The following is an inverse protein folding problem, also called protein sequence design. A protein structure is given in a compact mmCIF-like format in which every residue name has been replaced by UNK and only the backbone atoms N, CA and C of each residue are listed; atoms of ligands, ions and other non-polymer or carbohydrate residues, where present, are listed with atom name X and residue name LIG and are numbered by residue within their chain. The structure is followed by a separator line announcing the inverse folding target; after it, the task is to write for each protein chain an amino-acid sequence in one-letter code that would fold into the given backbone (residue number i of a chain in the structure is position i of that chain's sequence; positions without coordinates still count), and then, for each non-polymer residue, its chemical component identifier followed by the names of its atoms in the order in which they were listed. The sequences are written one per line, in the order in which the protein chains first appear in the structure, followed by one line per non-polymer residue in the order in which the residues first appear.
data_IF_489019817715
#
_entry.id   IF_489019817715
#
_cell.length_a   1.000
_cell.length_b   1.000
_cell.length_c   1.000
_cell.angle_alpha   90.00
_cell.angle_beta   90.00
_cell.angle_gamma   90.00
#
_symmetry.space_group_name_H-M   'P 1'
#
loop_
_entity.id
_entity.type
_entity.pdbx_description
1 polymer ?
#
# COMPACT_ATOMS: atom_id res chain seq x y z
N UNK A 1 11.51 19.48 4.56
CA UNK A 1 10.58 19.80 3.69
C UNK A 1 10.78 20.40 2.59
N UNK A 2 9.96 19.45 1.57
CA UNK A 2 10.34 19.17 0.39
C UNK A 2 8.76 19.25 0.02
N UNK A 3 8.25 20.52 -0.72
CA UNK A 3 7.23 20.97 -0.92
C UNK A 3 7.48 21.29 -2.81
N UNK A 4 5.95 21.48 -3.33
CA UNK A 4 5.98 21.33 -4.75
C UNK A 4 6.84 20.30 -5.92
N UNK A 5 6.49 18.62 -5.19
CA UNK A 5 7.08 18.06 -5.87
C UNK A 5 5.97 17.55 -6.75
N UNK A 6 6.39 17.11 -8.24
CA UNK A 6 5.15 16.39 -9.25
C UNK A 6 5.40 15.12 -9.09
N UNK A 7 4.56 14.30 -9.20
CA UNK A 7 4.51 12.93 -9.47
C UNK A 7 3.50 12.44 -10.58
N UNK A 8 3.69 11.72 -11.28
CA UNK A 8 3.71 11.15 -12.61
C UNK A 8 3.24 9.46 -12.26
N UNK A 9 2.19 9.35 -13.13
CA UNK A 9 2.20 7.82 -13.16
C UNK A 9 1.77 7.16 -14.32
N UNK A 10 2.18 6.86 -15.33
CA UNK A 10 1.40 5.56 -16.19
C UNK A 10 1.21 4.37 -15.94
N UNK A 11 0.17 3.93 -16.78
CA UNK A 11 -0.41 2.65 -16.32
C UNK A 11 -0.32 1.96 -17.70
N UNK A 12 -0.05 1.14 -17.78
CA UNK A 12 -0.69 -0.29 -19.22
C UNK A 12 -1.56 -1.00 -18.35
N UNK A 13 -2.65 -1.15 -18.49
CA UNK A 13 -3.82 -1.56 -17.61
C UNK A 13 -3.93 -2.86 -18.51
N UNK A 14 -4.00 -3.68 -19.19
CA UNK A 14 -3.78 -5.07 -19.82
C UNK A 14 -2.96 -5.97 -18.99
N UNK A 15 -1.47 -5.40 -18.93
CA UNK A 15 -0.45 -6.34 -18.33
C UNK A 15 -0.52 -5.92 -16.50
N UNK A 16 -0.89 -4.97 -16.03
CA UNK A 16 -1.01 -4.43 -14.52
C UNK A 16 0.19 -3.68 -14.51
N UNK A 17 0.78 -3.13 -15.65
CA UNK A 17 2.21 -2.32 -15.40
C UNK A 17 2.06 -0.85 -14.94
N UNK A 18 2.76 -0.77 -13.87
CA UNK A 18 2.81 0.75 -13.40
C UNK A 18 4.09 1.51 -13.56
N UNK A 19 4.44 2.65 -13.89
CA UNK A 19 5.83 3.65 -13.92
C UNK A 19 5.36 4.85 -13.56
N UNK A 20 5.58 5.06 -12.22
CA UNK A 20 5.09 6.03 -11.28
C UNK A 20 6.94 6.73 -11.29
N UNK A 21 6.74 8.12 -11.57
CA UNK A 21 8.15 9.17 -11.47
C UNK A 21 7.72 10.06 -10.34
N UNK A 22 8.35 10.75 -9.17
CA UNK A 22 8.61 11.47 -8.68
C UNK A 22 9.71 12.66 -8.72
N UNK A 23 9.61 13.83 -9.17
CA UNK A 23 10.35 14.90 -9.87
C UNK A 23 10.47 16.13 -9.27
N UNK A 24 11.89 16.61 -9.19
CA UNK A 24 12.37 17.93 -8.30
C UNK A 24 12.86 17.39 -6.48
N UNK A 25 13.12 16.26 -6.91
CA UNK A 25 13.78 15.53 -5.71
C UNK A 25 15.33 15.85 -5.59
N UNK A 26 16.09 16.39 -4.41
CA UNK A 26 17.58 17.07 -4.25
C UNK A 26 17.98 15.31 -4.03
N UNK A 27 19.16 15.51 -4.36
CA UNK A 27 20.16 14.42 -4.02
C UNK A 27 20.86 14.15 -3.03
N UNK A 28 20.04 15.08 -1.83
CA UNK A 28 20.47 14.64 -0.39
C UNK A 28 19.18 13.81 0.40
N UNK A 29 18.14 13.47 -0.48
CA UNK A 29 17.47 12.61 0.11
C UNK A 29 17.36 11.40 -1.15
N UNK A 30 17.25 12.14 -2.64
CA UNK A 30 16.85 11.09 -3.65
C UNK A 30 17.28 9.94 -3.44
N UNK A 31 17.97 9.76 -2.94
CA UNK A 31 18.70 7.98 -3.10
C UNK A 31 18.16 6.90 -1.95
N UNK A 32 17.67 7.56 -0.97
CA UNK A 32 16.96 7.39 0.23
C UNK A 32 15.23 6.94 -0.12
N UNK A 33 15.24 7.68 -0.97
CA UNK A 33 13.39 7.69 -1.37
C UNK A 33 13.45 6.41 -2.50
N UNK A 34 14.57 5.77 -2.72
CA UNK A 34 14.24 4.57 -3.15
C UNK A 34 13.76 3.62 -2.63
N UNK A 35 13.83 3.78 -1.33
CA UNK A 35 13.00 2.66 -0.36
C UNK A 35 11.76 2.75 0.27
N UNK A 36 10.91 3.59 -0.58
CA UNK A 36 9.43 3.98 -0.29
C UNK A 36 8.79 3.53 -1.69
N UNK A 37 8.99 2.24 -2.08
CA UNK A 37 8.19 1.32 -2.88
C UNK A 37 7.03 1.19 -2.97
N UNK A 38 6.21 1.76 -1.71
CA UNK A 38 4.85 1.43 -1.21
C UNK A 38 4.12 2.56 -1.88
N UNK A 39 4.56 3.59 -2.29
CA UNK A 39 3.61 4.80 -3.41
C UNK A 39 3.73 3.93 -4.85
N UNK A 40 4.40 3.06 -5.24
CA UNK A 40 4.41 2.63 -6.31
C UNK A 40 3.34 1.44 -6.00
N UNK A 41 3.10 0.54 -5.11
CA UNK A 41 2.46 -0.34 -4.86
C UNK A 41 0.83 -0.29 -4.45
N UNK A 42 0.66 1.04 -4.34
CA UNK A 42 -0.76 1.14 -4.01
C UNK A 42 -1.34 1.82 -5.84
N UNK A 43 -0.96 2.07 -6.60
CA UNK A 43 -0.82 2.47 -7.98
C UNK A 43 -1.21 1.19 -8.58
N UNK A 44 -0.18 0.21 -8.43
CA UNK A 44 0.08 -0.77 -8.79
C UNK A 44 -1.45 -1.99 -8.29
N UNK A 45 -1.65 -1.77 -7.07
CA UNK A 45 -2.85 -2.39 -6.47
C UNK A 45 -4.18 -1.77 -7.23
N UNK A 46 -3.86 -0.55 -7.36
CA UNK A 46 -5.77 0.31 -8.00
C UNK A 46 -5.69 -0.38 -9.75
N UNK A 47 -4.50 -0.68 -10.51
CA UNK A 47 -4.82 -0.79 -11.68
C UNK A 47 -4.17 -1.89 -11.90
N UNK A 48 -4.08 -3.26 -10.71
CA UNK A 48 -3.56 -4.59 -11.16
C UNK A 48 -4.38 -5.45 -12.20
N UNK A 49 -3.60 -6.09 -12.83
CA UNK A 49 -4.48 -6.61 -13.88
C UNK A 49 -5.46 -8.21 -13.24
N UNK A 50 -6.89 -8.30 -13.68
CA UNK A 50 -7.04 -9.30 -12.74
C UNK A 50 -7.15 -10.85 -13.18
N UNK A 51 -7.23 -11.75 -12.52
CA UNK A 51 -7.12 -12.94 -12.59
C UNK A 51 -8.54 -13.43 -12.12
N UNK A 52 -8.78 -14.35 -13.39
CA UNK A 52 -10.43 -15.18 -12.39
C UNK A 52 -11.35 -14.21 -12.02
N UNK A 53 -11.47 -12.97 -12.43
CA UNK A 53 -12.80 -12.44 -12.05
C UNK A 53 -12.40 -11.59 -10.63
N UNK A 54 -11.16 -11.48 -9.94
CA UNK A 54 -10.63 -10.58 -8.59
C UNK A 54 -10.63 -9.47 -8.91
N UNK A 55 -11.63 -8.59 -8.16
CA UNK A 55 -11.87 -7.28 -9.02
C UNK A 55 -10.28 -6.12 -8.61
N UNK A 56 -9.74 -5.69 -8.89
CA UNK A 56 -8.37 -4.71 -8.48
C UNK A 56 -8.72 -3.44 -7.88
N UNK A 57 -7.97 -2.44 -7.19
CA UNK A 57 -8.62 -1.52 -6.31
C UNK A 57 -9.49 -0.61 -7.27
N UNK A 58 -9.32 -0.27 -8.48
CA UNK A 58 -10.31 0.55 -9.14
C UNK A 58 -11.30 0.14 -9.44
N UNK A 59 -11.94 -1.46 -9.19
CA UNK A 59 -12.93 -1.78 -9.68
C UNK A 59 -13.94 -1.85 -8.01
N UNK A 60 -13.22 -2.01 -7.29
CA UNK A 60 -13.86 -1.65 -5.73
C UNK A 60 -13.90 -0.05 -5.48
N UNK A 61 -13.74 1.20 -5.71
CA UNK A 61 -13.56 2.33 -5.25
C UNK A 61 -13.69 3.19 -6.02
N UNK A 62 -13.79 3.18 -7.71
CA UNK A 62 -13.64 3.81 -8.70
C UNK A 62 -12.50 4.63 -8.72
N UNK A 63 -11.58 4.57 -7.97
CA UNK A 63 -10.11 5.23 -7.76
C UNK A 63 -10.50 6.63 -6.79
N UNK A 64 -11.43 6.36 -6.03
CA UNK A 64 -11.89 7.55 -4.35
C UNK A 64 -11.86 6.89 -3.54
N UNK A 65 -10.73 6.68 -2.83
CA UNK A 65 -10.22 6.54 -1.41
C UNK A 65 -9.36 7.35 -0.71
N UNK A 66 -9.42 6.96 0.56
CA UNK A 66 -8.21 7.67 1.41
C UNK A 66 -7.19 6.43 1.93
N UNK A 67 -6.23 6.52 1.67
CA UNK A 67 -5.02 5.34 2.28
C UNK A 67 -4.47 6.05 3.21
N UNK A 68 -4.31 5.50 4.67
CA UNK A 68 -2.68 5.83 5.20
C UNK A 68 -2.17 4.61 5.57
N UNK A 69 -0.65 4.53 5.21
CA UNK A 69 0.71 3.25 5.47
C UNK A 69 1.48 4.04 6.55
N UNK A 70 1.65 3.06 7.70
CA UNK A 70 2.82 3.24 7.87
C UNK A 70 4.34 1.69 7.49
N UNK A 71 5.08 2.81 7.32
CA UNK A 71 6.32 2.04 6.81
C UNK A 71 7.51 1.60 7.99
N UNK A 72 7.84 0.70 8.78
CA UNK A 72 8.38 0.56 9.52
C UNK A 72 10.15 -0.22 8.69
N UNK A 73 11.47 0.39 8.97
CA UNK A 73 12.43 -0.20 8.75
C UNK A 73 13.47 -0.90 10.05
N UNK A 74 13.10 -2.20 10.59
CA UNK A 74 13.62 -2.24 12.11
C UNK A 74 14.33 -2.82 12.27
N UNK A 75 15.46 -2.78 11.20
CA UNK A 75 16.58 -3.15 11.55
C UNK A 75 17.87 -1.33 11.83
N UNK A 76 17.07 -0.32 11.61
CA UNK A 76 17.72 0.91 11.39
C UNK A 76 16.81 1.75 12.35
N UNK A 77 15.72 1.54 12.64
CA UNK A 77 14.85 2.12 13.55
C UNK A 77 14.05 3.01 12.77
N UNK A 78 14.42 3.44 11.62
CA UNK A 78 13.54 4.59 10.95
C UNK A 78 11.89 4.18 10.54
N UNK A 79 11.21 5.31 10.28
CA UNK A 79 9.66 5.23 10.28
C UNK A 79 9.11 6.40 9.44
N UNK A 80 8.58 6.02 8.71
CA UNK A 80 7.50 6.85 7.70
C UNK A 80 5.92 6.43 7.84
N UNK A 81 5.09 7.87 7.77
CA UNK A 81 4.29 7.98 7.85
C UNK A 81 3.34 8.45 6.48
N UNK A 82 2.69 7.52 5.80
CA UNK A 82 2.26 7.73 4.42
C UNK A 82 0.69 8.03 4.23
N UNK A 83 0.47 9.31 4.28
CA UNK A 83 -1.31 9.40 4.10
C UNK A 83 -1.62 9.73 2.55
N UNK A 84 -2.39 9.38 1.90
CA UNK A 84 -2.93 9.54 0.54
C UNK A 84 -4.16 9.75 0.35
N UNK A 85 -4.67 10.79 -0.79
CA UNK A 85 -6.12 11.01 -0.69
C UNK A 85 -6.49 10.40 -2.23
N UNK A 86 -6.95 9.85 -2.80
CA UNK A 86 -7.37 9.93 -4.29
C UNK A 86 -8.93 10.31 -4.73
N UNK A 87 -9.28 11.30 -5.23
CA UNK A 87 -9.89 12.06 -5.64
C UNK A 87 -11.02 11.75 -6.99
N UNK A 88 -10.36 10.34 -7.59
CA UNK A 88 -11.28 10.09 -8.66
C UNK A 88 -10.63 10.62 -9.90
N UNK A 89 -10.89 10.18 -10.62
CA UNK A 89 -10.65 10.83 -12.39
C UNK A 89 -11.60 11.83 -12.57
N UNK A 90 -10.77 13.10 -12.83
CA UNK A 90 -11.11 14.41 -13.70
C UNK A 90 -11.47 14.26 -14.91
N UNK A 91 -12.14 15.86 -15.37
CA UNK A 91 -12.93 16.10 -17.02
C UNK A 91 -12.04 15.16 -17.94
N UNK A 92 -10.52 15.49 -17.57
CA UNK A 92 -9.98 15.08 -18.84
C UNK A 92 -9.47 13.81 -18.55
N UNK A 93 -9.86 12.72 -17.35
CA UNK A 93 -9.44 11.38 -17.13
C UNK A 93 -7.70 11.27 -16.47
N UNK A 94 -7.19 11.82 -15.70
CA UNK A 94 -6.51 12.20 -15.18
C UNK A 94 -7.30 11.74 -13.57
N UNK A 95 -6.65 10.79 -12.86
CA UNK A 95 -6.68 10.49 -11.36
C UNK A 95 -6.23 11.23 -10.52
N UNK A 96 -6.46 12.17 -9.95
CA UNK A 96 -5.93 13.17 -8.90
C UNK A 96 -5.14 12.55 -7.41
N UNK A 97 -4.71 12.76 -7.11
CA UNK A 97 -4.00 12.54 -5.45
C UNK A 97 -3.06 12.88 -5.20
N UNK A 98 -3.40 13.52 -3.64
CA UNK A 98 -2.77 14.12 -2.69
C UNK A 98 -2.09 13.26 -1.67
N UNK A 99 -0.43 13.65 -2.04
CA UNK A 99 0.17 12.62 -0.58
C UNK A 99 1.48 13.03 -0.19
N UNK A 100 0.95 12.91 1.27
CA UNK A 100 1.67 13.94 2.48
C UNK A 100 2.43 12.48 2.99
N UNK A 101 3.86 12.55 3.09
CA UNK A 101 4.76 11.81 3.65
C UNK A 101 5.88 12.15 5.23
N UNK A 102 5.40 11.85 6.05
CA UNK A 102 5.96 12.02 7.63
C UNK A 102 7.27 11.20 7.93
N UNK A 103 8.45 11.35 8.46
CA UNK A 103 9.16 10.63 8.85
C UNK A 103 10.65 11.18 8.88
N UNK A 104 11.12 9.46 8.93
CA UNK A 104 13.00 9.27 8.53
C UNK A 104 12.88 8.22 7.48
N UNK A 105 13.80 8.24 6.58
CA UNK A 105 14.01 6.76 5.46
C UNK A 105 15.64 6.23 6.00
N UNK A 106 15.93 5.16 6.18
CA UNK A 106 17.25 5.18 5.92
C UNK A 106 18.35 5.19 4.47
N UNK A 107 19.49 5.61 5.12
CA UNK A 107 20.25 6.12 4.24
C UNK A 107 20.94 5.33 3.07
N UNK A 108 20.85 5.17 1.89
CA UNK A 108 20.55 4.29 0.70
C UNK A 108 22.03 5.21 0.31
N UNK A 109 23.54 3.69 0.21
CA UNK A 109 24.80 4.33 -0.39
C UNK A 109 24.61 4.96 -1.60
N UNK A 110 25.42 6.11 -1.52
CA UNK A 110 25.85 7.03 -2.90
C UNK A 110 25.13 6.09 -4.43
N UNK A 111 25.10 5.98 -5.42
CA UNK A 111 24.79 5.87 -6.33
C UNK A 111 24.40 3.88 -6.72
N UNK A 112 24.02 3.57 -5.33
CA UNK A 112 23.34 2.53 -5.46
C UNK A 112 21.92 2.27 -5.64
N UNK A 113 21.74 1.15 -6.23
CA UNK A 113 20.50 0.93 -6.29
C UNK A 113 19.47 0.17 -5.47
N UNK A 114 18.05 0.29 -4.99
CA UNK A 114 17.44 -0.59 -4.34
C UNK A 114 17.14 -2.09 -5.02
N UNK A 115 17.16 -2.97 -4.75
CA UNK A 115 16.51 -3.67 -5.10
C UNK A 115 15.47 -4.74 -4.24
N UNK A 116 14.00 -5.17 -4.98
CA UNK A 116 12.89 -5.75 -4.21
C UNK A 116 12.81 -6.53 -5.22
N UNK A 117 12.74 -8.16 -4.33
CA UNK A 117 11.96 -9.20 -5.12
C UNK A 117 10.79 -9.42 -5.46
N UNK A 118 10.12 -10.45 -5.96
CA UNK A 118 9.21 -10.28 -6.27
C UNK A 118 8.25 -10.68 -5.22
N UNK A 119 6.90 -9.83 -4.81
CA UNK A 119 5.98 -10.20 -3.37
C UNK A 119 4.59 -10.51 -3.45
N UNK A 120 4.05 -10.76 -2.42
CA UNK A 120 2.90 -11.00 -2.43
C UNK A 120 2.29 -10.19 -1.61
N UNK A 121 0.99 -9.53 -1.30
CA UNK A 121 0.06 -8.95 -0.23
C UNK A 121 -1.26 -8.94 -0.32
N UNK A 122 -1.48 -9.36 0.61
CA UNK A 122 -2.88 -9.91 0.89
C UNK A 122 -3.85 -8.63 1.79
N UNK A 123 -4.78 -7.87 0.72
CA UNK A 123 -5.73 -6.73 1.19
C UNK A 123 -7.24 -7.72 1.67
N UNK A 124 -7.37 -7.16 3.15
CA UNK A 124 -8.53 -7.95 3.87
C UNK A 124 -9.23 -6.82 3.83
N UNK A 125 -10.61 -6.97 3.41
CA UNK A 125 -11.75 -6.44 3.55
C UNK A 125 -12.12 -6.77 4.89
N UNK A 126 -12.43 -5.37 6.52
CA UNK A 126 -12.21 -5.83 7.84
C UNK A 126 -13.37 -5.60 7.99
N UNK A 127 -14.21 -4.78 7.04
CA UNK A 127 -15.62 -3.75 7.49
C UNK A 127 -15.93 -3.32 6.38
N UNK A 128 -17.22 -2.72 6.15
CA UNK A 128 -17.56 -2.06 5.05
C UNK A 128 -17.13 -0.70 4.48
N UNK A 129 -16.82 -0.80 3.46
CA UNK A 129 -15.37 0.33 3.17
C UNK A 129 -14.15 0.59 3.84
N UNK A 130 -14.10 -0.73 4.30
CA UNK A 130 -12.52 -0.71 4.87
C UNK A 130 -11.68 -1.90 4.79
N UNK A 131 -10.18 -1.77 3.74
CA UNK A 131 -9.75 -2.93 3.75
C UNK A 131 -8.46 -2.49 4.38
N UNK A 132 -7.66 -3.73 4.86
CA UNK A 132 -6.46 -3.49 6.06
C UNK A 132 -5.27 -4.88 5.06
N UNK A 133 -4.41 -4.13 5.35
CA UNK A 133 -3.14 -4.95 4.34
C UNK A 133 -1.95 -5.16 5.56
N UNK A 134 -1.17 -5.88 5.96
CA UNK A 134 0.26 -5.74 6.36
C UNK A 134 0.69 -6.66 5.55
N UNK A 135 2.22 -6.70 5.17
CA UNK A 135 3.11 -6.83 4.41
C UNK A 135 4.24 -7.05 5.34
N UNK A 136 5.58 -8.35 4.48
CA UNK A 136 6.85 -7.98 5.30
C UNK A 136 7.44 -8.17 4.12
N UNK A 137 7.99 -7.57 3.45
CA UNK A 137 8.76 -7.50 2.47
C UNK A 137 10.54 -7.07 3.07
N UNK A 138 11.33 -7.21 1.49
CA UNK A 138 13.14 -6.60 1.83
C UNK A 138 13.25 -6.36 0.85
N UNK A 139 14.27 -5.41 0.94
CA UNK A 139 15.11 -4.84 -0.08
C UNK A 139 16.88 -5.16 0.19
N UNK A 140 17.63 -4.88 -0.90
CA UNK A 140 18.92 -5.15 -0.87
C UNK A 140 19.43 -3.86 -1.86
N UNK A 141 20.41 -3.88 -1.56
CA UNK A 141 21.41 -2.76 -2.13
C UNK A 141 22.30 -3.72 -2.98
N UNK A 142 21.64 -3.76 -4.39
CA UNK A 142 22.21 -4.55 -4.72
C UNK A 142 22.34 -6.38 -4.65
N UNK A 143 23.07 -6.75 -5.87
CA UNK A 143 22.49 -8.62 -6.32
C UNK A 143 23.26 -9.18 -4.76
N UNK A 144 24.36 -8.34 -4.39
CA UNK A 144 25.25 -9.27 -3.24
C UNK A 144 25.12 -8.71 -1.65
N UNK A 145 24.12 -7.97 -1.17
CA UNK A 145 23.69 -7.62 -0.45
C UNK A 145 23.34 -8.12 0.67
N UNK A 146 23.17 -7.84 2.35
CA UNK A 146 22.21 -8.60 2.61
C UNK A 146 20.57 -8.15 2.63
N UNK A 147 19.27 -8.70 2.44
CA UNK A 147 17.93 -7.82 2.59
C UNK A 147 17.99 -7.58 3.93
N UNK A 148 17.31 -6.27 4.22
CA UNK A 148 16.81 -5.19 4.64
C UNK A 148 15.00 -5.61 4.59
N UNK A 149 14.87 -5.89 5.88
CA UNK A 149 13.23 -6.35 5.82
C UNK A 149 12.75 -4.89 6.15
N UNK A 150 11.43 -4.40 5.86
CA UNK A 150 10.83 -3.25 5.86
C UNK A 150 9.74 -4.32 6.32
N UNK A 151 8.63 -3.14 6.81
CA UNK A 151 6.97 -3.87 7.65
C UNK A 151 6.07 -2.78 7.44
N UNK A 152 4.92 -3.01 6.62
CA UNK A 152 4.23 -2.27 6.17
C UNK A 152 2.47 -2.40 6.55
N UNK A 153 1.73 -1.69 7.62
CA UNK A 153 1.09 -1.61 7.82
C UNK A 153 0.01 -0.51 7.00
N UNK A 154 -1.17 -1.09 6.78
CA UNK A 154 -1.66 0.11 5.73
C UNK A 154 -3.23 -0.32 6.17
N UNK A 155 -4.05 0.83 5.60
CA UNK A 155 -5.40 1.34 6.01
C UNK A 155 -6.01 1.74 4.40
N UNK A 156 -6.71 1.02 4.11
CA UNK A 156 -7.76 1.87 2.41
C UNK A 156 -9.44 2.20 3.00
N UNK A 157 -9.50 3.34 3.22
CA UNK A 157 -11.26 3.68 3.65
C UNK A 157 -11.83 4.35 1.99
N UNK A 158 -12.50 3.89 1.72
CA UNK A 158 -13.77 4.01 0.24
C UNK A 158 -15.28 3.89 0.79
N UNK A 159 -16.01 4.82 0.25
CA UNK A 159 -17.39 4.34 0.35
C UNK A 159 -17.38 3.31 -0.70
N UNK A 160 -18.30 1.92 0.13
CA UNK A 160 -18.67 0.82 -0.23
C UNK A 160 -20.22 0.69 -0.60
N UNK A 161 -20.95 0.36 -1.67
CA UNK A 161 -22.45 -0.26 -1.95
C UNK A 161 -22.84 -0.51 -0.96
N UNK A 162 -23.70 0.37 -0.21
CA UNK A 162 -24.35 -0.42 1.01
C UNK A 162 -25.23 -1.96 0.72
N UNK A 163 -26.14 -2.07 -0.89
CA UNK A 163 -26.54 -2.97 -1.18
C UNK A 163 -26.20 -3.63 -2.29
N UNK A 164 -25.38 -3.78 -2.07
CA UNK A 164 -24.07 -4.37 -3.10
C UNK A 164 -24.19 -6.48 -2.41
N UNK A 165 -24.34 -7.26 -3.18
CA UNK A 165 -24.51 -8.26 -2.33
C UNK A 165 -22.66 -9.04 -2.22
N UNK A 166 -23.01 -9.44 -0.56
CA UNK A 166 -21.46 -9.18 -0.03
C UNK A 166 -21.22 -10.91 -0.64
N UNK A 167 -19.60 -11.02 -1.11
CA UNK A 167 -19.51 -11.94 -1.46
C UNK A 167 -18.26 -12.06 -0.74
N UNK A 168 -18.39 -13.48 0.16
CA UNK A 168 -17.30 -14.32 0.94
C UNK A 168 -16.02 -14.26 0.32
N UNK A 169 -15.96 -14.07 -1.00
CA UNK A 169 -14.65 -14.31 -1.78
C UNK A 169 -13.43 -13.04 -1.90
N UNK A 170 -14.46 -12.27 -1.74
CA UNK A 170 -13.97 -10.91 -1.62
C UNK A 170 -13.46 -10.39 0.05
N UNK A 171 -13.19 -11.57 0.74
CA UNK A 171 -12.61 -11.17 1.85
C UNK A 171 -11.71 -10.57 2.03
N UNK A 172 -10.58 -11.44 1.25
CA UNK A 172 -9.34 -11.07 1.21
C UNK A 172 -9.03 -11.68 -0.33
N UNK A 173 -8.41 -10.36 -1.19
CA UNK A 173 -7.82 -10.39 -2.16
C UNK A 173 -6.22 -10.27 -2.09
N UNK A 174 -5.16 -11.24 -2.80
CA UNK A 174 -4.21 -11.14 -2.95
C UNK A 174 -3.63 -10.35 -4.29
N UNK A 175 -2.81 -9.45 -3.95
CA UNK A 175 -2.03 -8.59 -4.97
C UNK A 175 -0.43 -9.53 -5.26
N UNK A 176 0.22 -9.91 -6.39
CA UNK A 176 1.04 -10.28 -6.68
C UNK A 176 1.90 -8.94 -7.41
N UNK A 177 3.00 -8.76 -6.65
CA UNK A 177 3.67 -7.93 -7.44
C UNK A 177 5.35 -8.19 -8.10
N UNK A 178 5.33 -8.04 -9.06
CA UNK A 178 6.55 -8.51 -9.77
C UNK A 178 7.40 -7.85 -10.76
N UNK A 179 8.83 -8.02 -10.81
CA UNK A 179 9.55 -6.93 -11.67
C UNK A 179 9.92 -5.88 -11.66
N UNK A 180 9.95 -5.86 -9.89
CA UNK A 180 10.26 -4.33 -9.29
C UNK A 180 11.26 -3.90 -9.80
N UNK A 181 11.40 -2.46 -10.51
CA UNK A 181 12.26 -1.37 -10.83
C UNK A 181 12.51 -0.49 -10.28
N UNK A 182 13.17 -0.23 -9.40
CA UNK A 182 13.25 1.04 -8.58
C UNK A 182 14.90 2.25 -9.22
N UNK A 183 15.08 3.36 -9.44
CA UNK A 183 15.91 4.23 -9.34
C UNK A 183 15.90 5.31 -9.34
N UNK A 184 16.99 6.27 -8.60
CA UNK A 184 17.02 7.89 -8.66
C UNK A 184 18.21 8.09 -9.49
N UNK A 185 17.67 9.21 -10.37
CA UNK A 185 18.90 9.47 -11.16
C UNK A 185 18.66 10.95 -10.59
N UNK A 186 20.44 11.31 -10.34
CA UNK A 186 20.39 12.79 -9.96
C UNK A 186 20.33 14.12 -10.36
N UNK A 187 20.94 13.49 -12.04
CA UNK A 187 20.96 14.20 -12.68
C UNK A 187 19.56 15.21 -13.52
N UNK A 188 18.48 14.36 -13.21
CA UNK A 188 17.47 14.65 -13.56
C UNK A 188 16.09 15.02 -12.16
N UNK A 189 16.38 14.59 -11.24
CA UNK A 189 16.41 14.99 -9.93
C UNK A 189 14.98 14.17 -9.81
N UNK A 190 15.00 12.84 -10.09
CA UNK A 190 14.15 11.96 -10.20
C UNK A 190 14.17 10.67 -9.79
N UNK A 191 13.06 10.42 -9.02
CA UNK A 191 12.95 8.78 -8.33
C UNK A 191 11.85 7.93 -9.44
N UNK A 192 12.20 6.57 -9.58
CA UNK A 192 11.24 5.77 -10.65
C UNK A 192 11.15 4.75 -9.70
N UNK A 193 9.62 4.23 -9.93
CA UNK A 193 9.26 2.99 -9.81
C UNK A 193 8.20 2.17 -10.74
N UNK A 194 8.57 0.90 -11.04
CA UNK A 194 8.04 0.53 -11.96
C UNK A 194 7.39 -0.94 -11.49
N UNK A 195 6.58 -1.53 -11.49
CA UNK A 195 5.94 -2.50 -11.22
C UNK A 195 5.30 -3.36 -12.12
N UNK A 196 4.60 -4.71 -12.00
CA UNK A 196 3.87 -5.20 -12.56
C UNK A 196 2.75 -5.84 -11.58
N UNK A 197 1.64 -5.88 -11.14
CA UNK A 197 0.78 -6.26 -10.47
C UNK A 197 -0.46 -7.02 -11.16
N UNK A 198 -1.07 -8.05 -10.23
CA UNK A 198 -1.81 -9.12 -10.36
C UNK A 198 -2.41 -9.10 -9.77
N UNK A 199 -3.59 -8.94 -9.53
CA UNK A 199 -4.60 -9.43 -8.33
C UNK A 199 -5.52 -11.09 -8.54
N UNK A 200 -5.52 -11.46 -7.64
CA UNK A 200 -6.12 -12.59 -7.30
C UNK A 200 -7.36 -12.99 -6.37
N UNK A 201 -7.79 -14.10 -5.97
CA UNK A 201 -8.46 -14.38 -5.28
C UNK A 201 -7.57 -14.86 -4.17
N UNK A 202 -7.78 -14.92 -2.81
CA UNK A 202 -6.99 -16.36 -2.24
C UNK A 202 -7.23 -17.46 -2.31
N UNK A 203 -5.57 -17.95 -2.55
CA UNK A 203 -5.50 -19.36 -3.10
C UNK A 203 -5.81 -20.52 -2.09
N UNK A 204 -5.79 -19.72 -0.69
CA UNK A 204 -5.35 -20.45 0.51
C UNK A 204 -7.08 -20.57 1.11
N UNK A 205 -7.17 -21.30 2.55
CA UNK A 205 -8.50 -21.27 2.92
C UNK A 205 -8.01 -19.62 3.91
N UNK A 206 -9.27 -19.01 4.20
CA UNK A 206 -9.04 -17.67 4.70
C UNK A 206 -8.80 -17.79 6.25
N UNK A 207 -7.61 -17.77 6.73
CA UNK A 207 -6.97 -17.52 8.36
C UNK A 207 -8.06 -16.61 9.09
N UNK A 208 -8.64 -15.65 8.43
CA UNK A 208 -9.27 -14.39 9.35
C UNK A 208 -10.87 -15.69 9.74
N UNK A 209 -10.79 -16.45 8.87
CA UNK A 209 -12.24 -17.20 9.34
C UNK A 209 -12.23 -17.57 10.60
N UNK A 210 -11.64 -18.28 11.14
CA UNK A 210 -11.24 -18.53 12.78
C UNK A 210 -10.60 -17.43 13.56
N UNK A 211 -9.85 -16.41 12.51
CA UNK A 211 -8.73 -15.45 13.47
C UNK A 211 -9.73 -14.44 14.16
N UNK A 212 -10.98 -13.98 13.44
CA UNK A 212 -11.75 -13.09 13.51
C UNK A 212 -11.98 -13.30 15.17
N UNK A 213 -12.49 -14.38 15.66
CA UNK A 213 -13.03 -14.79 16.94
C UNK A 213 -11.74 -14.74 18.35
N UNK A 214 -10.50 -14.79 17.97
CA UNK A 214 -9.51 -14.68 18.03
C UNK A 214 -8.74 -13.21 18.71
N UNK A 215 -9.03 -12.36 17.95
CA UNK A 215 -8.68 -10.78 17.68
C UNK A 215 -9.30 -9.96 18.94
N UNK A 216 -8.50 -9.43 19.68
CA UNK A 216 -9.56 -9.01 20.85
C UNK A 216 -10.30 -7.62 20.16
N UNK A 217 -10.91 -6.76 21.29
CA UNK A 217 -11.84 -5.98 21.24
C UNK A 217 -10.64 -4.78 20.59
N UNK A 218 -11.44 -4.13 19.26
CA UNK A 218 -10.41 -2.54 18.98
C UNK A 218 -9.31 -3.37 18.21
N UNK A 219 -9.86 -4.68 17.37
CA UNK A 219 -8.36 -5.09 16.74
C UNK A 219 -9.35 -5.74 15.72
N UNK A 220 -8.60 -5.89 14.28
CA UNK A 220 -9.51 -5.96 13.07
C UNK A 220 -8.28 -7.52 12.77
N UNK A 221 -8.73 -8.33 12.65
CA UNK A 221 -8.21 -10.02 11.42
C UNK A 221 -7.61 -9.45 9.89
N UNK A 222 -6.28 -9.49 9.72
CA UNK A 222 -5.81 -9.17 8.06
C UNK A 222 -5.00 -10.91 8.33
N UNK A 223 -5.35 -11.13 6.99
CA UNK A 223 -4.13 -12.06 6.30
C UNK A 223 -3.01 -11.63 6.21
N UNK A 224 -2.13 -12.68 6.72
CA UNK A 224 -0.39 -12.56 6.80
C UNK A 224 -0.13 -13.87 6.44
N UNK A 225 0.50 -13.85 4.89
CA UNK A 225 0.56 -15.49 4.37
C UNK A 225 -0.52 -16.69 4.51
N UNK A 226 0.03 -17.63 5.33
CA UNK A 226 -0.78 -18.47 5.63
C UNK A 226 -1.32 -18.51 7.44
N UNK A 227 -1.24 -17.54 7.78
CA UNK A 227 -1.45 -17.04 9.12
C UNK A 227 -2.22 -16.08 9.24
N UNK A 228 -2.98 -15.49 10.25
CA UNK A 228 -3.42 -13.99 10.38
C UNK A 228 -2.71 -13.14 11.72
N UNK A 229 -2.91 -12.07 11.19
CA UNK A 229 -2.19 -10.95 12.35
C UNK A 229 -3.55 -9.82 12.49
N UNK A 230 -3.65 -9.98 13.84
CA UNK A 230 -4.81 -9.49 14.77
C UNK A 230 -3.99 -7.44 14.88
N UNK A 231 -4.67 -6.52 14.16
CA UNK A 231 -3.60 -5.26 14.19
C UNK A 231 -5.07 -4.22 14.97
N UNK A 232 -4.74 -3.75 15.91
CA UNK A 232 -5.23 -2.49 16.53
C UNK A 232 -6.26 -1.66 15.55
N UNK A 233 -7.09 -1.15 15.75
CA UNK A 233 -7.44 0.20 15.26
C UNK A 233 -7.08 1.28 15.29
N UNK A 234 -7.80 1.89 14.68
CA UNK A 234 -6.73 3.74 15.12
C UNK A 234 -7.25 4.52 16.34
N UNK A 235 -5.96 4.52 16.78
CA UNK A 235 -6.27 5.06 18.55
C UNK A 235 -5.83 4.18 19.39
N UNK A 236 -6.28 2.67 18.94
CA UNK A 236 -5.37 1.92 20.01
C UNK A 236 -4.00 1.36 19.60
N UNK A 237 -3.09 0.77 20.60
CA UNK A 237 -1.89 0.56 20.33
C UNK A 237 -1.77 -1.16 21.01
N UNK A 238 -0.70 -2.44 20.35
CA UNK A 238 -0.76 -3.09 21.19
C UNK A 238 -0.15 -2.75 22.44
N UNK A 239 -0.33 -3.09 23.70
CA UNK A 239 0.44 -4.04 24.73
C UNK A 239 0.84 -5.24 24.69
N UNK A 240 2.31 -5.11 24.38
CA UNK A 240 2.98 -5.87 24.72
C UNK A 240 3.94 -6.02 26.19
N UNK A 241 2.84 -7.01 26.82
CA UNK A 241 3.12 -7.68 28.40
C UNK A 241 4.28 -8.41 28.05
N UNK A 242 5.81 -8.10 28.32
CA UNK A 242 6.85 -8.92 28.16
C UNK A 242 6.31 -9.32 29.88
N UNK A 243 6.80 -11.10 29.41
CA UNK A 243 6.61 -11.98 30.43
C UNK A 243 7.84 -12.17 31.29
N UNK A 244 8.58 -10.75 32.19
CA UNK A 244 9.62 -10.69 32.53
C UNK A 244 9.36 -11.16 34.54
N UNK A 245 8.33 -11.66 34.83
CA UNK A 245 7.75 -12.38 35.90
C UNK A 245 7.52 -14.09 36.28
N UNK A 246 8.07 -14.61 34.86
CA UNK A 246 7.77 -16.22 35.24
C UNK A 246 9.17 -17.31 34.78
N UNK A 247 10.11 -16.31 35.08
CA UNK A 247 10.96 -17.66 35.66
C UNK A 247 10.67 -18.18 37.34
N UNK A 248 9.65 -19.47 37.28
CA UNK A 248 9.40 -20.60 37.99
C UNK A 248 8.26 -21.41 37.68
N UNK A 249 8.37 -22.18 36.88
CA UNK A 249 7.73 -23.56 36.44
C UNK A 249 8.37 -24.13 35.72
N UNK A 250 8.95 -25.59 35.31
CA UNK A 250 8.59 -26.10 33.93
C UNK A 250 7.51 -26.61 33.81
N UNK A 251 7.51 -27.17 32.51
CA UNK A 251 6.76 -27.89 31.66
C UNK A 251 5.08 -27.65 31.86
N UNK A 252 4.65 -26.87 30.60
CA UNK A 252 3.13 -27.26 29.32
C UNK A 252 3.58 -26.10 28.60
N UNK A 253 3.33 -26.91 27.49
CA UNK A 253 3.59 -26.90 25.85
C UNK A 253 2.80 -25.13 25.66
N UNK A 254 3.75 -24.19 25.41
CA UNK A 254 3.18 -23.28 24.75
C UNK A 254 2.89 -23.32 23.28
N UNK A 255 1.39 -23.11 23.59
CA UNK A 255 0.05 -22.85 22.52
C UNK A 255 0.03 -21.27 22.80
N UNK A 256 0.84 -20.70 21.34
CA UNK A 256 0.57 -19.17 21.42
C UNK A 256 -0.46 -18.57 21.04
N UNK A 257 -1.64 -18.64 21.89
CA UNK A 257 -2.72 -17.46 22.40
C UNK A 257 -2.71 -16.66 23.51
N UNK A 258 -1.87 -15.77 23.22
CA UNK A 258 -1.41 -14.60 24.48
C UNK A 258 -2.67 -13.65 23.82
N UNK A 259 -3.89 -13.39 24.31
CA UNK A 259 -4.82 -12.49 24.29
C UNK A 259 -4.12 -10.67 23.78
N UNK A 260 -3.88 -10.74 22.38
CA UNK A 260 -3.29 -8.89 22.38
C UNK A 260 -4.94 -7.87 22.55
N UNK A 261 -4.35 -7.20 24.06
CA UNK A 261 -5.16 -6.68 24.26
C UNK A 261 -4.93 -5.26 23.74
N UNK A 262 -5.60 -4.03 22.87
CA UNK A 262 -5.77 -3.60 22.07
C UNK A 262 -6.07 -2.37 22.93
N UNK A 263 -5.28 -1.32 24.28
CA UNK A 263 -5.78 -0.22 24.84
C UNK A 263 -5.49 1.07 23.58
N UNK A 264 -6.30 2.07 24.32
CA UNK A 264 -6.43 3.32 24.06
C UNK A 264 -5.35 3.89 24.54
N UNK A 265 -4.76 5.16 23.97
CA UNK A 265 -3.08 5.80 24.51
C UNK A 265 -4.13 6.77 25.14
N UNK A 266 -4.51 6.23 26.48
CA UNK A 266 -5.24 6.94 27.77
C UNK A 266 -4.13 8.18 28.25
N UNK A 267 -2.65 8.66 27.59
CA UNK A 267 -2.03 8.99 28.56
C UNK A 267 -0.84 9.62 27.53
N UNK A 268 -1.36 10.59 26.61
CA UNK A 268 -0.22 11.59 25.88
C UNK A 268 0.53 12.75 27.45
N UNK A 269 1.73 11.46 27.60
CA UNK A 269 2.37 12.50 28.71
C UNK A 269 3.47 12.89 27.56
N UNK A 270 3.07 14.61 27.20
CA UNK A 270 3.88 15.63 26.59
C UNK A 270 6.02 15.11 27.86
N UNK A 271 6.17 14.27 27.87
CA UNK A 271 7.24 13.99 28.16
C UNK A 271 8.81 15.11 27.48
N UNK A 272 8.47 16.57 28.27
CA UNK A 272 9.42 17.10 28.10
C UNK A 272 10.75 16.85 28.23
N UNK A 273 11.36 15.80 27.49
CA UNK A 273 12.81 15.63 27.38
C UNK A 273 13.13 17.43 26.88
N UNK A 274 14.26 17.79 27.48
CA UNK A 274 15.19 18.63 26.56
C UNK A 274 15.26 18.06 25.46
N UNK A 275 15.11 18.03 24.17
CA UNK A 275 15.41 17.59 22.93
C UNK A 275 16.69 18.07 22.66
N UNK A 276 17.81 17.01 22.81
CA UNK A 276 19.32 17.66 21.97
C UNK A 276 18.64 17.37 20.58
N UNK A 277 18.66 18.34 20.01
CA UNK A 277 18.42 18.74 18.97
C UNK A 277 19.88 17.65 17.87
N UNK A 278 19.95 16.61 17.59
CA UNK A 278 20.18 15.24 16.34
C UNK A 278 19.75 15.85 15.65
N UNK A 279 20.15 16.66 14.58
CA UNK A 279 19.41 16.75 13.44
C UNK A 279 18.82 15.55 12.28
N UNK A 280 17.63 15.05 12.94
CA UNK A 280 17.26 13.53 12.41
C UNK A 280 16.46 14.62 11.30
N UNK A 281 16.73 14.18 10.16
CA UNK A 281 16.17 14.71 8.76
C UNK A 281 14.90 14.18 8.75
N UNK A 282 14.08 14.99 9.25
CA UNK A 282 12.42 14.66 9.15
C UNK A 282 12.10 15.25 7.84
N UNK A 283 11.75 13.95 7.15
CA UNK A 283 11.17 13.97 5.42
C UNK A 283 10.03 14.30 5.55
N UNK A 284 9.59 15.33 5.10
CA UNK A 284 8.28 16.17 5.13
C UNK A 284 7.81 16.46 3.11
N UNK A 285 7.07 15.56 2.20
CA UNK A 285 6.61 15.54 0.96
C UNK A 285 5.45 15.79 0.75
N UNK A 286 5.04 16.93 0.23
CA UNK A 286 3.38 17.14 -0.43
C UNK A 286 3.52 17.00 -2.28
N UNK A 287 2.35 16.16 -2.37
CA UNK A 287 2.65 15.87 -3.72
C UNK A 287 1.28 16.13 -4.31
N UNK A 288 1.05 16.44 -5.37
CA UNK A 288 -0.21 16.05 -6.19
C UNK A 288 0.47 15.52 -7.76
N UNK A 289 -0.37 14.45 -7.65
CA UNK A 289 -0.33 13.44 -9.22
C UNK A 289 -1.40 13.39 -9.80
N UNK A 290 -0.88 13.26 -10.73
CA UNK A 290 -2.20 13.11 -12.14
C UNK A 290 -1.62 11.71 -12.82
N UNK A 291 -2.60 10.72 -13.03
CA UNK A 291 -2.46 9.25 -13.21
C UNK A 291 -2.84 9.52 -14.58
N UNK A 292 -2.45 8.53 -15.64
CA UNK A 292 -2.83 8.53 -16.60
C UNK A 292 -2.78 6.58 -17.38
N UNK A 293 -3.83 6.39 -17.04
CA UNK A 293 -4.44 4.94 -17.77
C UNK A 293 -5.01 4.63 -18.91
N UNK A 294 -3.84 4.33 -19.93
CA UNK A 294 -3.93 3.65 -21.24
C UNK A 294 -4.70 2.18 -21.33
N UNK A 295 -5.63 2.04 -22.28
CA UNK A 295 -5.83 1.11 -22.56
C UNK A 295 -5.72 0.34 -24.33
N UNK A 296 -4.70 -0.12 -24.25
CA UNK A 296 -3.54 -0.58 -25.98
C UNK A 296 -4.46 -1.19 -26.29
N UNK A 297 -5.68 -1.66 -26.45
CA UNK A 297 -6.04 -2.14 -27.43
C UNK A 297 -6.99 -1.47 -28.23
N UNK A 298 -6.83 0.20 -28.61
CA UNK A 298 -6.90 0.90 -29.83
C UNK A 298 -5.92 0.74 -30.81
N UNK A 299 -4.82 0.00 -30.65
CA UNK A 299 -3.58 0.63 -31.93
C UNK A 299 -3.55 -0.52 -32.65
N UNK A 300 -4.66 -1.56 -32.63
CA UNK A 300 -4.85 -2.73 -33.20
C UNK A 300 -5.43 -2.54 -34.31
N UNK A 301 -6.22 -1.54 -34.48
CA UNK A 301 -7.36 -1.47 -35.75
C UNK A 301 -7.82 0.22 -35.79
N UNK A 302 -7.18 0.66 -36.61
CA UNK A 302 -6.98 2.05 -37.57
C UNK A 302 -5.86 2.50 -37.92
N UNK A 303 -5.98 1.07 -39.53
CA UNK A 303 -6.28 2.11 -40.45
C UNK A 303 -7.20 2.28 -41.04
N UNK A 304 -7.71 3.37 -41.78
CA UNK A 304 -9.25 3.25 -42.36
C UNK A 304 -10.21 3.93 -41.82
N UNK A 305 -10.20 5.37 -42.42
CA UNK A 305 -11.57 6.25 -42.10
C UNK A 305 -11.60 7.47 -40.90
N UNK A 306 -11.55 8.40 -41.35
CA UNK A 306 -11.87 9.70 -40.66
C UNK A 306 -13.19 9.74 -40.34
N UNK A 307 -13.29 10.44 -39.08
CA UNK A 307 -14.21 10.80 -38.40
C UNK A 307 -15.29 9.92 -37.24
N UNK A 308 -15.61 10.31 -36.13
CA UNK A 308 -16.61 10.04 -34.90
C UNK A 308 -15.83 9.01 -34.53
N UNK A 309 -16.34 8.59 -32.98
CA UNK A 309 -16.53 8.18 -31.95
C UNK A 309 -14.97 7.55 -30.71
N UNK A 310 -14.71 8.77 -29.78
CA UNK A 310 -13.90 8.60 -29.20
C UNK A 310 -14.49 8.19 -27.62
N UNK A 311 -15.01 7.11 -26.78
CA UNK A 311 -15.51 6.76 -25.53
C UNK A 311 -15.73 5.71 -25.56
N UNK A 312 -15.38 4.93 -24.22
CA UNK A 312 -16.08 4.09 -23.39
C UNK A 312 -15.23 2.65 -23.89
N UNK A 313 -14.16 2.30 -23.06
CA UNK A 313 -14.18 0.90 -23.18
C UNK A 313 -13.63 0.56 -21.06
N UNK A 314 -12.99 1.64 -20.40
CA UNK A 314 -12.83 2.05 -18.94
C UNK A 314 -14.10 2.01 -18.42
N UNK A 315 -14.79 2.93 -18.72
CA UNK A 315 -16.08 3.21 -18.25
C UNK A 315 -16.97 2.28 -18.33
N UNK A 316 -17.15 0.59 -19.07
CA UNK A 316 -18.21 0.07 -19.02
C UNK A 316 -17.95 -1.29 -18.02
N UNK A 317 -16.65 -1.12 -17.20
CA UNK A 317 -16.12 -2.04 -16.26
C UNK A 317 -17.22 -1.47 -14.60
N UNK A 318 -17.04 0.16 -15.01
CA UNK A 318 -17.34 1.03 -13.85
C UNK A 318 -18.91 0.64 -13.86
N UNK A 319 -19.91 0.23 -15.03
CA UNK A 319 -21.05 0.66 -14.87
C UNK A 319 -21.30 -0.58 -13.93
N UNK A 320 -21.19 -1.77 -14.60
CA UNK A 320 -22.02 -2.95 -13.78
C UNK A 320 -21.35 -2.87 -12.65
N UNK A 321 -20.26 -2.48 -11.64
CA UNK A 321 -20.42 -2.37 -10.44
C UNK A 321 -21.46 -0.98 -10.01
N UNK A 322 -21.60 0.09 -10.53
CA UNK A 322 -22.90 1.20 -10.54
C UNK A 322 -24.11 0.99 -10.72
N UNK A 323 -24.20 0.17 -11.63
CA UNK A 323 -25.90 -0.15 -11.56
C UNK A 323 -26.41 -1.36 -10.52
N UNK A 324 -25.73 -1.29 -9.99
CA UNK A 324 -25.84 -2.88 -8.78
C UNK A 324 -26.08 -1.84 -7.21
N UNK A 325 -25.77 -0.86 -7.23
CA UNK A 325 -26.35 0.22 -6.31
C UNK A 325 -27.64 1.12 -6.27
N UNK A 326 -27.76 1.13 -7.73
CA UNK A 326 -29.49 1.85 -7.39
C UNK A 326 -30.62 0.70 -8.31
N UNK A 327 -30.55 -0.32 -7.88
CA UNK A 327 -31.62 -0.90 -8.55
C UNK A 327 -32.08 -1.68 -7.13
#
# INVERSE_FOLDING_TARGET
MIDGVDLHAYIVTEEGRTYTAISRIPQNVGFDLQTISTIGSVIGWLFASTKSGAPNGFMLTGGIFNRTAEVDFPQTGHRIYISEQFLGPDVFNFLKVNVQIRGSLPSVPFESKVEVDDYLEEFTRVSPGVIRSHATHSFRFGQNSLNIPIVIDQTITYEECQYAPVDEKLSTLQLNVARNYIVYDSKEQIVRYASTSKTAFLSADDPCRTGNAQCGTHSSCVVDGLSFKCICDRGYHTDYVTDAQNELRPSRQVIQTELRHCIVLEDIRVIHTPIVLIPTALIYVDVKLDILAMDTTVKRKRRVTRRAAQTLNAFIWSKEGLKNCFQ
#
